data_IF_985508241761
#
_entry.id   IF_985508241761
#
_cell.length_a   1.000
_cell.length_b   1.000
_cell.length_c   1.000
_cell.angle_alpha   90.00
_cell.angle_beta   90.00
_cell.angle_gamma   90.00
#
_symmetry.space_group_name_H-M   'P 1'
#
loop_
_entity.id
_entity.type
_entity.pdbx_description
1 polymer ?
#
# COMPACT_ATOMS: atom_id res chain seq x y z
N UNK A 1 24.70 -10.92 41.00
CA UNK A 1 23.28 -10.41 40.35
C UNK A 1 23.51 -8.88 40.01
N UNK A 2 23.47 -8.89 38.56
CA UNK A 2 23.57 -6.82 38.60
C UNK A 2 21.49 -6.33 38.95
N UNK A 3 21.07 -6.53 39.60
CA UNK A 3 19.50 -6.79 39.85
C UNK A 3 20.25 -5.86 41.38
N UNK A 4 19.32 -4.83 42.03
CA UNK A 4 19.84 -3.84 42.67
C UNK A 4 18.21 -3.15 43.32
N UNK A 5 18.56 -3.10 44.54
CA UNK A 5 17.06 -2.40 45.49
C UNK A 5 17.13 -0.59 45.23
N UNK A 6 16.50 0.05 45.26
CA UNK A 6 16.47 1.14 45.24
C UNK A 6 15.59 1.81 47.27
N UNK A 7 16.62 2.35 48.13
CA UNK A 7 16.00 1.99 49.49
C UNK A 7 15.15 3.67 49.41
N UNK A 8 15.25 4.28 48.86
CA UNK A 8 15.29 5.72 49.29
C UNK A 8 13.31 5.27 48.73
N UNK A 9 12.67 4.43 47.76
CA UNK A 9 11.18 4.26 47.34
C UNK A 9 10.68 3.17 46.80
N UNK A 10 11.98 2.00 47.71
CA UNK A 10 11.66 0.57 47.74
C UNK A 10 11.63 -0.35 46.11
N UNK A 11 11.44 0.59 45.24
CA UNK A 11 12.19 0.39 43.92
C UNK A 11 13.02 -0.56 43.41
N UNK A 12 12.90 -1.14 41.91
CA UNK A 12 14.40 -2.40 41.85
C UNK A 12 15.29 -1.45 40.52
N UNK A 13 16.04 -1.92 40.33
CA UNK A 13 16.84 -1.24 38.99
C UNK A 13 17.76 -2.33 38.53
N UNK A 14 18.04 -2.14 37.17
CA UNK A 14 19.00 -3.00 36.52
C UNK A 14 20.01 -2.30 36.37
N UNK A 15 21.03 -3.07 36.04
CA UNK A 15 22.83 -2.51 35.46
C UNK A 15 22.97 -3.56 34.50
N UNK A 16 22.58 -3.37 33.24
CA UNK A 16 23.34 -4.42 32.48
C UNK A 16 24.71 -4.39 31.27
N UNK A 17 25.37 -4.94 31.25
CA UNK A 17 26.52 -4.50 30.60
C UNK A 17 26.34 -5.50 29.33
N UNK A 18 26.75 -4.96 28.39
CA UNK A 18 26.52 -5.05 26.75
C UNK A 18 27.57 -5.10 26.24
N UNK A 19 28.61 -5.47 24.65
CA UNK A 19 29.43 -5.26 24.10
C UNK A 19 28.83 -4.36 22.98
N UNK A 20 28.52 -3.30 21.91
CA UNK A 20 27.76 -2.63 20.94
C UNK A 20 28.44 -3.35 19.39
N UNK A 21 27.85 -3.00 18.82
CA UNK A 21 28.29 -3.17 17.12
C UNK A 21 29.74 -2.62 16.89
N UNK A 22 30.60 -1.58 17.52
CA UNK A 22 31.73 -1.54 17.33
C UNK A 22 32.47 -1.75 18.03
N UNK A 23 32.56 -2.82 19.25
CA UNK A 23 32.67 -3.65 19.87
C UNK A 23 33.49 -2.73 21.23
N UNK A 24 32.70 -1.71 21.75
CA UNK A 24 32.60 -1.48 22.77
C UNK A 24 32.06 -2.07 23.87
N UNK A 25 32.66 -1.55 25.07
CA UNK A 25 31.78 -2.11 26.37
C UNK A 25 31.06 -1.13 26.44
N UNK A 26 29.59 -1.38 27.08
CA UNK A 26 28.51 -0.28 27.04
C UNK A 26 28.05 -0.63 28.70
N UNK A 27 27.39 -0.17 29.43
CA UNK A 27 26.03 -0.54 30.65
C UNK A 27 24.95 0.53 30.35
N UNK A 28 23.82 -0.23 30.36
CA UNK A 28 22.60 0.46 30.62
C UNK A 28 21.66 0.17 31.58
N UNK A 29 21.34 1.63 32.73
CA UNK A 29 20.75 0.74 33.81
C UNK A 29 19.37 1.52 33.53
N UNK A 30 18.21 0.22 33.94
CA UNK A 30 16.70 0.58 34.14
C UNK A 30 16.40 0.70 34.96
N UNK A 31 15.48 1.48 35.84
CA UNK A 31 14.82 1.53 37.19
C UNK A 31 13.48 1.37 36.81
N UNK A 32 12.73 1.59 37.85
CA UNK A 32 11.43 1.21 38.45
C UNK A 32 10.49 0.10 38.45
N UNK A 33 11.39 -0.92 38.19
CA UNK A 33 10.47 -2.22 38.56
C UNK A 33 9.97 -2.24 39.96
N UNK A 34 8.65 -2.66 40.12
CA UNK A 34 8.08 -2.88 41.88
C UNK A 34 8.51 -4.07 41.91
N UNK A 35 9.16 -5.51 41.64
CA UNK A 35 9.57 -6.58 42.34
C UNK A 35 10.88 -6.74 41.39
N UNK A 36 11.91 -7.81 42.46
CA UNK A 36 12.93 -8.17 41.91
C UNK A 36 13.26 -8.70 40.76
N UNK A 37 11.50 -9.86 40.53
CA UNK A 37 11.54 -10.99 39.80
C UNK A 37 11.00 -10.25 38.19
N UNK A 38 10.30 -9.22 38.20
CA UNK A 38 10.46 -8.30 36.87
C UNK A 38 11.80 -7.96 36.67
N UNK A 39 12.72 -7.19 37.65
CA UNK A 39 13.82 -6.77 37.35
C UNK A 39 14.30 -8.01 36.75
N UNK A 40 14.76 -9.02 37.37
CA UNK A 40 15.55 -10.14 36.48
C UNK A 40 14.82 -10.76 35.36
N UNK A 41 13.88 -10.56 35.21
CA UNK A 41 13.23 -10.99 33.87
C UNK A 41 13.67 -10.23 32.65
N UNK A 42 13.65 -8.39 32.95
CA UNK A 42 14.34 -7.28 32.03
C UNK A 42 15.86 -7.84 32.22
N UNK A 43 16.32 -7.70 33.01
CA UNK A 43 18.20 -8.18 32.94
C UNK A 43 17.71 -9.18 31.58
N UNK A 44 17.14 -10.67 31.99
CA UNK A 44 17.56 -11.67 31.17
C UNK A 44 17.49 -11.31 29.75
N UNK A 45 16.42 -11.04 29.54
CA UNK A 45 15.63 -10.72 28.10
C UNK A 45 16.61 -9.52 27.57
N UNK A 46 17.35 -8.23 28.36
CA UNK A 46 18.18 -7.50 27.81
C UNK A 46 19.71 -8.33 27.37
N UNK A 47 20.30 -9.13 27.98
CA UNK A 47 21.26 -9.87 28.09
C UNK A 47 20.76 -10.83 26.93
N UNK A 48 19.33 -11.27 26.56
CA UNK A 48 19.21 -12.12 25.27
C UNK A 48 19.24 -11.33 24.06
N UNK A 49 18.64 -10.00 23.71
CA UNK A 49 18.59 -9.40 22.66
C UNK A 49 19.75 -8.68 22.20
N UNK A 50 20.67 -8.48 23.32
CA UNK A 50 22.53 -8.52 22.90
C UNK A 50 23.04 -9.87 22.47
N UNK A 51 22.79 -10.67 22.85
CA UNK A 51 23.68 -11.93 22.59
C UNK A 51 23.40 -12.12 21.26
N UNK A 52 21.99 -11.57 20.35
CA UNK A 52 21.23 -12.38 19.78
C UNK A 52 20.52 -13.53 19.56
N UNK A 53 21.12 -14.11 21.16
CA UNK A 53 20.38 -15.40 21.36
C UNK A 53 18.71 -16.23 21.25
N UNK A 54 18.62 -16.93 20.22
CA UNK A 54 17.23 -17.27 19.88
C UNK A 54 16.41 -18.29 20.78
N UNK A 55 17.18 -18.00 22.05
CA UNK A 55 16.42 -18.40 23.83
C UNK A 55 15.46 -16.90 23.91
N UNK A 56 15.29 -16.00 23.50
CA UNK A 56 14.59 -14.61 23.95
C UNK A 56 13.51 -14.97 23.34
N UNK A 57 12.28 -14.19 24.27
CA UNK A 57 11.03 -13.97 23.67
C UNK A 57 10.31 -13.48 22.28
N UNK A 58 9.32 -13.80 21.36
CA UNK A 58 9.15 -13.61 20.32
C UNK A 58 8.65 -12.37 20.07
N UNK A 59 8.38 -11.66 21.55
CA UNK A 59 7.92 -10.20 21.13
C UNK A 59 9.29 -9.12 21.42
N UNK A 60 10.38 -10.17 22.33
CA UNK A 60 11.85 -9.35 22.00
C UNK A 60 12.63 -9.09 21.00
N UNK A 61 12.51 -10.56 20.47
CA UNK A 61 12.99 -10.81 18.65
C UNK A 61 11.82 -10.07 17.73
N UNK A 62 10.88 -9.56 18.23
CA UNK A 62 10.04 -8.76 16.97
C UNK A 62 9.95 -7.41 17.37
N UNK A 63 10.82 -6.65 18.00
CA UNK A 63 11.72 -5.64 18.68
C UNK A 63 12.77 -5.21 17.89
N UNK A 64 13.86 -6.38 17.83
CA UNK A 64 14.85 -6.38 16.83
C UNK A 64 14.55 -6.53 15.19
N UNK A 65 13.31 -7.20 14.77
CA UNK A 65 12.91 -6.81 13.55
C UNK A 65 12.28 -5.61 12.97
N UNK A 66 11.44 -5.14 14.10
CA UNK A 66 11.22 -3.50 14.19
C UNK A 66 12.13 -2.92 13.71
N UNK A 67 13.35 -2.83 14.28
CA UNK A 67 14.45 -1.98 14.39
C UNK A 67 15.06 -2.07 13.11
N UNK A 68 15.57 -3.32 12.46
CA UNK A 68 16.42 -3.56 11.51
C UNK A 68 15.71 -3.34 10.23
N UNK A 69 13.91 -3.50 10.24
CA UNK A 69 13.26 -3.27 8.95
C UNK A 69 12.70 -1.74 8.93
N UNK A 70 11.87 -1.18 9.84
CA UNK A 70 11.36 0.19 9.57
C UNK A 70 11.85 1.08 8.88
N UNK A 71 13.49 1.20 9.09
CA UNK A 71 14.25 2.14 8.67
C UNK A 71 14.83 2.40 6.75
N UNK A 72 13.99 0.89 6.35
CA UNK A 72 13.90 0.84 4.94
C UNK A 72 12.65 1.26 4.60
N UNK A 73 11.17 1.14 5.36
CA UNK A 73 9.96 1.17 4.31
C UNK A 73 9.45 2.41 4.57
N UNK A 74 8.76 3.18 3.72
CA UNK A 74 7.73 4.25 4.18
C UNK A 74 7.12 4.31 5.15
N UNK A 75 7.13 4.78 5.65
CA UNK A 75 5.94 4.91 7.28
C UNK A 75 4.64 4.43 7.13
N UNK A 76 3.87 4.78 6.02
CA UNK A 76 2.58 4.12 5.85
C UNK A 76 2.31 2.91 5.76
N UNK A 77 3.37 2.17 5.19
CA UNK A 77 3.98 0.95 5.23
C UNK A 77 4.54 0.01 6.30
N UNK A 78 4.88 0.64 7.09
CA UNK A 78 5.43 0.32 8.37
C UNK A 78 4.25 0.50 9.45
N UNK A 79 3.44 1.35 9.01
CA UNK A 79 2.14 1.37 10.10
C UNK A 79 1.22 0.35 10.02
N UNK A 80 0.86 -0.32 8.80
CA UNK A 80 0.18 -0.93 8.76
C UNK A 80 0.38 -2.64 9.17
N UNK A 81 2.29 -2.82 8.72
CA UNK A 81 2.99 -4.17 9.37
C UNK A 81 2.78 -3.91 11.05
N UNK A 82 2.97 -2.93 11.29
CA UNK A 82 3.07 -2.76 13.04
C UNK A 82 1.96 -3.24 13.47
N UNK A 83 0.61 -2.58 12.67
CA UNK A 83 -0.76 -2.86 13.47
C UNK A 83 -1.22 -4.01 13.41
N UNK A 84 -0.88 -4.70 11.98
CA UNK A 84 -0.80 -6.18 12.04
C UNK A 84 0.40 -7.32 13.16
N UNK A 85 1.22 -6.49 13.28
CA UNK A 85 2.14 -7.57 14.58
C UNK A 85 1.28 -7.10 15.76
N UNK A 86 1.52 -5.56 15.99
CA UNK A 86 1.04 -5.89 17.44
C UNK A 86 -0.36 -6.37 18.22
N UNK A 87 -1.62 -6.26 17.18
CA UNK A 87 -3.42 -6.51 17.08
C UNK A 87 -3.44 -7.92 16.79
N UNK A 88 -2.21 -8.78 16.23
CA UNK A 88 -3.22 -9.68 15.93
C UNK A 88 -1.84 -11.09 15.96
N UNK A 89 -0.44 -10.42 15.59
CA UNK A 89 0.46 -11.51 16.37
C UNK A 89 0.96 -11.40 17.31
N UNK A 90 1.51 -10.86 18.05
CA UNK A 90 2.05 -10.64 19.00
C UNK A 90 0.71 -10.71 20.79
N UNK A 91 0.06 -10.82 20.53
CA UNK A 91 -1.27 -11.24 21.37
C UNK A 91 -1.22 -13.12 21.76
N UNK A 92 -0.51 -13.57 20.40
CA UNK A 92 -0.77 -15.22 20.69
C UNK A 92 0.76 -15.36 21.00
N UNK A 93 1.83 -15.22 19.77
CA UNK A 93 3.49 -15.84 20.42
C UNK A 93 4.17 -14.42 21.04
N UNK A 94 3.69 -13.55 21.50
CA UNK A 94 4.72 -12.50 22.42
C UNK A 94 5.43 -13.40 23.52
N UNK A 95 4.50 -14.18 23.98
CA UNK A 95 5.54 -15.05 25.29
C UNK A 95 5.90 -16.07 24.99
N UNK A 96 6.08 -16.64 24.10
CA UNK A 96 6.50 -17.43 23.53
C UNK A 96 8.02 -17.65 23.53
N UNK A 97 9.13 -18.55 23.36
CA UNK A 97 10.36 -18.48 22.63
C UNK A 97 10.03 -18.77 21.24
N UNK A 98 11.07 -17.74 20.68
CA UNK A 98 11.05 -17.92 19.31
C UNK A 98 11.47 -19.24 18.66
N UNK A 99 12.48 -20.03 19.36
CA UNK A 99 13.03 -21.00 18.77
C UNK A 99 12.18 -22.15 19.20
N UNK A 100 11.11 -22.04 20.48
CA UNK A 100 10.20 -22.98 20.79
C UNK A 100 8.63 -23.02 19.77
N UNK A 101 8.59 -21.69 19.10
CA UNK A 101 7.55 -21.94 18.04
C UNK A 101 7.51 -22.76 17.24
N UNK A 102 6.60 -23.59 17.09
CA UNK A 102 6.48 -24.30 16.24
C UNK A 102 5.43 -24.72 14.92
N UNK A 103 5.26 -25.56 14.17
CA UNK A 103 4.20 -25.37 13.20
C UNK A 103 2.89 -25.79 13.78
N UNK A 104 2.74 -26.38 15.30
CA UNK A 104 1.57 -26.39 16.05
C UNK A 104 0.82 -25.13 16.78
N UNK A 105 1.57 -24.39 17.43
CA UNK A 105 0.97 -23.24 17.47
C UNK A 105 0.57 -21.64 16.72
N UNK A 106 1.36 -22.16 15.61
CA UNK A 106 0.81 -21.19 14.07
C UNK A 106 -0.47 -22.02 13.42
N UNK A 107 -0.65 -23.28 13.45
CA UNK A 107 -1.78 -23.89 12.95
C UNK A 107 -3.09 -23.49 13.99
N UNK A 108 -3.07 -23.45 15.65
CA UNK A 108 -3.78 -23.00 16.01
C UNK A 108 -4.20 -21.60 15.85
N UNK A 109 -3.40 -20.63 16.08
CA UNK A 109 -2.98 -19.28 15.37
C UNK A 109 -4.04 -18.91 13.99
N UNK A 110 -3.90 -20.05 12.97
CA UNK A 110 -4.57 -19.91 12.04
C UNK A 110 -6.34 -20.21 11.69
N UNK A 111 -6.40 -21.20 12.54
CA UNK A 111 -7.72 -21.69 12.98
C UNK A 111 -8.49 -20.76 13.67
N UNK A 112 -7.54 -20.44 14.67
CA UNK A 112 -8.53 -19.10 15.73
C UNK A 112 -9.16 -17.72 14.64
N UNK A 113 -8.06 -17.56 13.68
CA UNK A 113 -8.20 -16.78 12.37
C UNK A 113 -9.46 -17.00 11.69
N UNK A 114 -9.81 -17.66 11.41
CA UNK A 114 -10.75 -18.72 10.64
C UNK A 114 -11.09 -19.20 10.97
N UNK A 115 -11.89 -19.36 12.28
CA UNK A 115 -12.89 -19.05 12.89
C UNK A 115 -14.09 -18.08 13.52
N UNK A 116 -12.78 -16.95 13.47
CA UNK A 116 -12.93 -15.58 13.57
C UNK A 116 -14.65 -15.33 12.93
N UNK A 117 -15.14 -14.55 13.33
CA UNK A 117 -16.93 -13.53 13.41
C UNK A 117 -16.52 -12.12 13.82
N UNK A 118 -16.75 -11.39 12.88
CA UNK A 118 -17.29 -10.16 13.27
C UNK A 118 -18.52 -9.84 14.03
N UNK A 119 -19.16 -8.13 14.35
CA UNK A 119 -20.27 -8.75 15.27
C UNK A 119 -21.62 -8.79 14.06
N UNK A 120 -21.16 -8.52 12.66
CA UNK A 120 -22.21 -9.28 11.71
C UNK A 120 -21.99 -10.39 11.22
N UNK A 121 -21.60 -11.63 12.16
CA UNK A 121 -21.13 -12.77 11.86
C UNK A 121 -20.26 -12.84 10.46
N UNK A 122 -19.39 -11.84 10.10
CA UNK A 122 -18.71 -11.93 8.95
C UNK A 122 -17.35 -12.26 9.01
N UNK A 123 -16.88 -13.21 8.39
CA UNK A 123 -15.37 -13.59 8.28
C UNK A 123 -14.37 -12.73 8.25
N UNK A 124 -13.27 -12.50 8.53
CA UNK A 124 -11.71 -11.98 7.62
C UNK A 124 -12.20 -12.03 5.78
N UNK A 125 -11.54 -11.26 5.11
CA UNK A 125 -11.32 -11.84 4.18
C UNK A 125 -9.82 -12.34 3.51
N UNK A 126 -10.16 -12.92 2.30
CA UNK A 126 -9.07 -13.98 2.15
C UNK A 126 -7.79 -13.62 2.31
N UNK A 127 -7.47 -12.26 1.57
CA UNK A 127 -6.89 -11.86 1.07
C UNK A 127 -6.11 -10.78 2.36
N UNK A 128 -7.03 -10.93 3.77
CA UNK A 128 -6.28 -9.97 5.02
C UNK A 128 -5.62 -11.32 5.54
N UNK A 129 -6.62 -12.20 5.57
CA UNK A 129 -5.99 -13.77 6.22
C UNK A 129 -4.35 -13.93 5.32
N UNK A 130 -4.39 -14.14 4.43
CA UNK A 130 -3.04 -14.02 3.67
C UNK A 130 -1.74 -13.41 4.03
N UNK A 131 -2.41 -11.85 4.66
CA UNK A 131 -1.32 -10.91 4.85
C UNK A 131 -0.65 -10.93 6.56
N UNK A 132 -2.11 -11.40 6.70
CA UNK A 132 -1.71 -11.44 8.40
C UNK A 132 -0.45 -12.82 8.45
N UNK A 133 -0.65 -13.70 8.25
CA UNK A 133 0.28 -14.78 7.52
C UNK A 133 1.42 -14.27 6.92
N UNK A 134 1.57 -13.96 6.25
CA UNK A 134 2.72 -13.47 5.29
C UNK A 134 3.64 -12.60 6.21
N UNK A 135 2.67 -11.54 7.00
CA UNK A 135 4.10 -10.72 8.18
C UNK A 135 3.96 -11.51 9.13
N UNK A 136 3.61 -12.71 9.45
CA UNK A 136 4.50 -13.80 10.80
C UNK A 136 5.65 -14.63 10.11
N UNK A 137 5.39 -14.90 8.67
CA UNK A 137 6.80 -15.58 8.24
C UNK A 137 7.39 -14.49 7.67
N UNK A 138 7.37 -13.61 7.40
CA UNK A 138 8.52 -12.41 6.96
C UNK A 138 9.04 -12.29 8.65
N UNK A 139 8.77 -12.61 9.90
CA UNK A 139 9.64 -12.00 10.80
C UNK A 139 10.17 -13.51 11.05
N UNK A 140 9.77 -14.44 11.00
CA UNK A 140 10.61 -15.87 10.84
C UNK A 140 11.72 -16.02 9.96
N UNK A 141 11.53 -15.45 8.80
CA UNK A 141 12.37 -15.38 7.49
C UNK A 141 13.69 -14.70 8.12
N UNK A 142 13.48 -13.32 8.57
CA UNK A 142 14.37 -12.38 9.45
C UNK A 142 15.00 -13.31 10.17
N UNK A 143 14.64 -14.47 11.00
CA UNK A 143 15.39 -14.87 12.23
C UNK A 143 16.44 -15.93 11.65
N UNK A 144 16.02 -16.45 10.13
CA UNK A 144 16.61 -17.59 9.51
C UNK A 144 17.51 -17.08 8.63
N UNK A 145 17.44 -15.76 8.36
CA UNK A 145 18.60 -15.30 7.87
C UNK A 145 19.45 -14.38 8.59
N UNK A 146 19.30 -13.98 9.57
CA UNK A 146 19.99 -13.00 10.20
C UNK A 146 20.37 -13.61 11.69
N UNK A 147 19.73 -14.15 12.26
CA UNK A 147 19.66 -15.06 13.76
C UNK A 147 19.99 -16.25 14.05
N UNK A 148 19.86 -17.42 13.29
CA UNK A 148 20.34 -18.84 12.45
C UNK A 148 19.58 -19.53 13.11
N UNK A 149 18.21 -19.20 13.01
CA UNK A 149 17.18 -20.01 13.42
C UNK A 149 16.86 -20.85 12.42
N UNK A 150 16.67 -22.24 12.60
CA UNK A 150 16.99 -23.63 11.42
C UNK A 150 16.16 -23.46 10.19
N UNK A 151 14.71 -23.08 11.00
CA UNK A 151 13.93 -22.99 9.75
C UNK A 151 12.57 -22.11 10.04
N UNK A 152 11.54 -21.66 8.93
CA UNK A 152 10.72 -20.86 9.38
C UNK A 152 9.59 -21.64 9.59
N UNK A 153 9.01 -21.96 10.38
CA UNK A 153 7.60 -22.48 10.90
C UNK A 153 6.54 -22.32 10.26
N UNK A 154 6.70 -20.66 10.11
CA UNK A 154 5.09 -20.17 9.45
C UNK A 154 5.10 -20.91 7.56
N UNK A 155 6.06 -20.73 7.20
CA UNK A 155 6.84 -21.17 5.64
C UNK A 155 6.12 -22.75 5.70
N UNK A 156 6.36 -23.49 7.03
CA UNK A 156 6.23 -24.75 6.82
C UNK A 156 4.82 -25.09 7.16
N UNK A 157 4.04 -24.39 7.76
CA UNK A 157 2.26 -24.59 7.97
C UNK A 157 1.66 -24.22 6.19
N UNK A 158 2.26 -22.72 5.71
CA UNK A 158 1.62 -22.82 4.36
C UNK A 158 0.48 -21.66 4.64
N UNK A 159 0.23 -20.83 3.88
CA UNK A 159 -0.36 -19.68 3.64
C UNK A 159 -1.82 -19.90 3.72
N UNK A 160 -2.73 -19.17 4.94
CA UNK A 160 -3.99 -19.10 5.38
C UNK A 160 -4.49 -18.09 4.06
N UNK A 161 -6.03 -18.68 3.67
CA UNK A 161 -6.40 -18.02 2.74
C UNK A 161 -5.49 -17.60 1.28
N UNK A 162 -6.61 -17.37 0.28
CA UNK A 162 -6.28 -17.41 -1.18
C UNK A 162 -6.63 -16.11 -1.97
N UNK A 163 -5.88 -15.67 -2.70
CA UNK A 163 -6.45 -14.40 -3.23
C UNK A 163 -7.23 -14.74 -4.28
N UNK A 164 -8.39 -13.83 -3.91
CA UNK A 164 -9.80 -13.89 -4.54
C UNK A 164 -9.27 -13.19 -5.44
N UNK A 165 -9.40 -13.06 -7.09
CA UNK A 165 -9.30 -12.52 -8.11
C UNK A 165 -11.11 -11.74 -8.19
N UNK A 166 -11.24 -10.90 -7.45
CA UNK A 166 -12.35 -10.02 -7.26
C UNK A 166 -12.70 -9.68 -8.89
N UNK A 167 -13.77 -9.90 -9.95
CA UNK A 167 -14.26 -9.04 -10.76
C UNK A 167 -13.97 -7.50 -10.78
N UNK A 168 -12.88 -7.24 -11.75
CA UNK A 168 -12.74 -5.79 -11.25
C UNK A 168 -14.14 -4.91 -12.41
N UNK A 169 -14.63 -3.99 -10.77
CA UNK A 169 -15.47 -2.98 -11.14
C UNK A 169 -15.22 -2.19 -11.77
N UNK A 170 -15.46 -1.36 -13.30
CA UNK A 170 -15.16 -0.02 -13.77
C UNK A 170 -16.71 0.55 -14.33
N UNK A 171 -17.00 1.94 -14.22
CA UNK A 171 -17.44 2.52 -15.47
C UNK A 171 -17.08 2.52 -16.44
N UNK A 172 -18.37 2.03 -17.64
CA UNK A 172 -17.84 2.69 -18.82
C UNK A 172 -17.96 4.56 -19.17
N UNK A 173 -17.93 4.73 -20.19
CA UNK A 173 -17.87 6.26 -20.53
C UNK A 173 -19.11 6.53 -20.39
N UNK A 174 -20.16 6.33 -20.42
CA UNK A 174 -21.77 6.66 -20.32
C UNK A 174 -21.98 7.04 -18.88
N UNK A 175 -21.74 5.47 -18.36
CA UNK A 175 -21.87 5.41 -16.71
C UNK A 175 -21.32 6.59 -16.15
N UNK A 176 -19.87 7.30 -16.35
CA UNK A 176 -19.40 8.67 -16.12
C UNK A 176 -19.79 9.42 -16.19
N UNK A 177 -20.35 9.49 -17.79
CA UNK A 177 -20.73 10.96 -17.87
C UNK A 177 -22.45 11.26 -17.10
N UNK A 178 -22.74 10.51 -16.78
CA UNK A 178 -24.13 9.95 -15.44
C UNK A 178 -23.48 10.86 -14.64
N UNK A 179 -22.63 10.06 -13.88
CA UNK A 179 -21.88 10.29 -12.46
C UNK A 179 -21.35 11.72 -12.78
N UNK A 180 -20.76 11.87 -13.92
CA UNK A 180 -20.40 13.24 -14.02
C UNK A 180 -20.92 14.91 -13.88
N UNK A 181 -22.10 14.44 -13.95
CA UNK A 181 -23.47 15.51 -14.52
C UNK A 181 -23.92 15.37 -12.77
N UNK A 182 -24.17 14.64 -12.02
CA UNK A 182 -24.51 14.90 -10.73
C UNK A 182 -23.62 15.64 -10.02
N UNK A 183 -22.29 15.63 -10.52
CA UNK A 183 -21.42 15.95 -9.58
C UNK A 183 -21.11 17.77 -10.17
N UNK A 184 -21.94 18.26 -10.93
CA UNK A 184 -21.67 19.87 -11.73
C UNK A 184 -22.02 20.77 -10.16
N UNK A 185 -22.93 19.93 -9.81
CA UNK A 185 -23.53 21.57 -8.37
C UNK A 185 -22.43 21.59 -7.27
N UNK A 186 -21.13 20.34 -7.35
CA UNK A 186 -19.95 20.94 -6.50
C UNK A 186 -18.54 20.96 -7.17
N UNK A 187 -18.63 21.86 -7.83
CA UNK A 187 -16.95 21.95 -8.41
C UNK A 187 -15.47 21.52 -8.41
N UNK A 188 -15.62 21.71 -6.80
CA UNK A 188 -13.98 20.71 -6.38
C UNK A 188 -14.50 19.65 -6.69
N UNK A 189 -15.85 18.85 -6.41
CA UNK A 189 -15.82 17.38 -6.84
C UNK A 189 -15.55 16.87 -7.89
N UNK A 190 -16.19 17.74 -8.92
CA UNK A 190 -16.28 17.60 -10.17
C UNK A 190 -14.90 17.54 -11.07
N UNK A 191 -14.31 18.30 -10.54
CA UNK A 191 -13.17 18.49 -11.41
C UNK A 191 -11.57 17.64 -10.85
N UNK A 192 -12.75 17.19 -9.06
CA UNK A 192 -11.41 16.28 -8.76
C UNK A 192 -11.94 14.95 -9.81
N UNK A 193 -12.98 14.77 -10.04
CA UNK A 193 -13.62 13.12 -10.57
C UNK A 193 -13.40 12.82 -11.60
N UNK A 194 -12.96 14.46 -12.63
CA UNK A 194 -12.91 15.08 -14.48
C UNK A 194 -11.23 14.21 -14.34
N UNK A 195 -10.47 14.71 -13.72
CA UNK A 195 -8.86 14.61 -13.00
C UNK A 195 -8.65 12.84 -12.86
N UNK A 196 -9.18 12.42 -11.81
CA UNK A 196 -9.64 11.11 -11.73
C UNK A 196 -9.67 10.00 -13.00
N UNK A 197 -10.58 10.46 -13.63
CA UNK A 197 -11.27 9.67 -14.69
C UNK A 197 -10.26 9.89 -15.85
N UNK A 198 -10.30 10.81 -16.88
CA UNK A 198 -9.67 11.12 -17.83
C UNK A 198 -8.00 11.38 -17.84
N UNK A 199 -7.59 11.32 -16.55
CA UNK A 199 -5.64 11.21 -16.17
C UNK A 199 -5.40 9.57 -16.16
N UNK A 200 -6.55 9.08 -15.57
CA UNK A 200 -6.57 7.93 -14.93
C UNK A 200 -5.47 7.72 -13.70
N UNK A 201 -5.24 9.01 -12.68
CA UNK A 201 -4.33 9.32 -11.51
C UNK A 201 -4.77 8.56 -10.40
N UNK A 202 -4.13 8.44 -9.55
CA UNK A 202 -4.71 8.08 -8.17
C UNK A 202 -4.98 8.89 -7.33
N UNK A 203 -5.45 8.43 -6.14
CA UNK A 203 -6.41 9.62 -5.40
C UNK A 203 -5.46 10.28 -4.72
N UNK A 204 -4.36 9.62 -4.44
CA UNK A 204 -3.12 10.25 -3.66
C UNK A 204 -2.19 11.21 -4.73
N UNK A 205 -2.02 10.52 -5.84
CA UNK A 205 -1.84 11.60 -6.62
C UNK A 205 -2.52 12.54 -7.01
N UNK A 206 -3.91 12.73 -7.07
CA UNK A 206 -4.55 13.98 -7.08
C UNK A 206 -4.41 14.61 -6.49
N UNK A 207 -4.79 14.71 -5.05
CA UNK A 207 -4.58 15.21 -3.96
C UNK A 207 -3.58 16.02 -3.27
N UNK A 208 -2.09 15.27 -4.51
CA UNK A 208 -1.10 15.69 -4.16
C UNK A 208 -0.78 17.00 -5.13
N UNK A 209 -1.82 17.24 -6.38
CA UNK A 209 -1.51 18.28 -7.13
C UNK A 209 -1.43 19.68 -7.06
N UNK A 210 -0.92 20.26 -7.50
CA UNK A 210 -0.22 21.76 -6.85
C UNK A 210 -0.61 22.71 -8.46
N UNK A 211 -0.86 24.38 -8.04
CA UNK A 211 -0.78 24.98 -9.58
C UNK A 211 0.47 24.60 -10.41
N UNK A 212 1.56 24.66 -9.61
CA UNK A 212 2.74 24.06 -10.34
C UNK A 212 2.85 23.25 -11.23
N UNK A 213 2.13 21.75 -11.33
CA UNK A 213 2.12 20.82 -12.07
C UNK A 213 1.29 20.47 -13.13
N UNK A 214 0.86 21.79 -13.58
CA UNK A 214 -0.05 22.37 -14.86
C UNK A 214 0.71 23.11 -15.39
N UNK A 215 1.05 22.59 -16.97
CA UNK A 215 2.06 23.91 -17.96
C UNK A 215 0.17 23.29 -18.66
N UNK A 216 -0.16 24.36 -19.34
CA UNK A 216 -1.54 24.58 -19.94
C UNK A 216 -1.11 25.45 -21.14
N UNK A 217 0.15 25.70 -21.69
CA UNK A 217 0.66 25.53 -23.35
C UNK A 217 1.38 24.12 -23.33
N UNK A 218 1.92 23.82 -22.92
CA UNK A 218 1.85 21.96 -23.21
C UNK A 218 0.38 21.29 -23.25
N UNK A 219 -0.52 21.63 -22.67
CA UNK A 219 -1.21 20.86 -22.14
C UNK A 219 -0.97 19.08 -21.37
N UNK A 220 0.12 19.30 -20.26
CA UNK A 220 0.70 18.92 -19.60
C UNK A 220 0.22 18.35 -17.98
N UNK A 221 -0.13 17.58 -17.51
CA UNK A 221 0.52 17.67 -16.20
C UNK A 221 1.31 16.62 -15.51
N UNK A 222 2.01 17.49 -14.67
CA UNK A 222 2.94 16.61 -14.00
C UNK A 222 2.60 15.73 -12.85
N UNK A 223 2.74 14.49 -12.33
CA UNK A 223 2.40 13.58 -11.50
C UNK A 223 4.04 12.98 -10.62
N UNK A 224 4.05 13.64 -9.89
CA UNK A 224 5.48 13.38 -9.24
C UNK A 224 5.38 13.09 -7.83
N UNK A 225 3.86 13.45 -7.26
CA UNK A 225 3.84 13.58 -5.46
C UNK A 225 2.78 12.81 -5.27
N UNK A 226 2.55 12.36 -4.07
CA UNK A 226 1.70 11.38 -3.33
C UNK A 226 1.00 11.83 -2.05
N UNK A 227 -0.38 12.45 -1.82
CA UNK A 227 -0.63 12.90 -0.25
C UNK A 227 -1.34 12.06 0.31
N UNK A 228 -0.98 12.10 1.46
CA UNK A 228 -1.48 10.84 2.30
C UNK A 228 -1.69 11.84 4.08
N UNK A 229 -2.80 11.02 4.66
CA UNK A 229 -2.81 11.65 6.02
C UNK A 229 -1.84 10.63 7.30
N UNK A 230 -1.25 11.32 8.03
CA UNK A 230 -0.79 10.44 8.76
C UNK A 230 -0.36 11.67 10.21
N UNK A 231 -0.93 10.28 10.86
CA UNK A 231 -1.22 10.72 12.78
C UNK A 231 -1.68 11.99 12.83
N UNK A 232 -2.59 12.09 11.67
CA UNK A 232 -3.95 13.20 12.11
C UNK A 232 -2.88 14.51 11.13
N UNK A 233 -1.35 14.23 10.42
CA UNK A 233 -1.33 15.73 9.67
C UNK A 233 -1.01 15.09 8.23
N UNK A 234 -0.93 16.12 7.25
CA UNK A 234 -1.04 15.88 5.92
C UNK A 234 0.22 16.21 5.32
N UNK A 235 0.49 14.79 4.76
CA UNK A 235 1.85 14.28 4.37
C UNK A 235 2.40 14.26 2.93
N UNK A 236 2.71 15.21 2.12
CA UNK A 236 3.04 14.58 0.61
C UNK A 236 4.77 14.14 0.74
N UNK A 237 4.62 13.23 -0.11
CA UNK A 237 5.52 12.31 0.22
C UNK A 237 6.06 12.16 -1.72
N UNK A 238 6.98 11.07 -2.17
CA UNK A 238 7.23 11.09 -3.55
C UNK A 238 6.33 9.62 -3.91
N UNK A 239 6.09 9.59 -5.12
CA UNK A 239 5.18 8.42 -5.34
C UNK A 239 6.35 7.34 -4.87
N UNK A 240 4.91 6.47 -4.76
CA UNK A 240 5.78 4.92 -4.30
C UNK A 240 7.02 4.20 -5.45
N UNK A 241 6.58 4.76 -6.78
CA UNK A 241 7.75 3.79 -7.57
C UNK A 241 8.14 4.78 -8.87
N UNK A 242 9.04 4.51 -8.82
CA UNK A 242 9.55 5.52 -9.95
C UNK A 242 9.37 5.90 -11.27
N UNK A 243 8.35 4.76 -12.09
CA UNK A 243 7.09 4.70 -12.52
C UNK A 243 6.31 5.76 -12.22
N UNK A 244 6.04 5.96 -11.35
CA UNK A 244 4.80 6.65 -10.73
C UNK A 244 5.02 8.29 -11.18
N UNK A 245 6.15 8.82 -11.34
CA UNK A 245 6.97 10.16 -11.90
C UNK A 245 6.73 9.89 -13.37
N UNK A 246 5.58 10.58 -14.16
CA UNK A 246 5.57 10.94 -15.54
C UNK A 246 5.07 12.04 -15.82
N UNK A 247 4.60 12.14 -16.21
CA UNK A 247 4.04 13.28 -17.55
C UNK A 247 2.84 13.11 -18.23
N UNK A 248 1.81 13.36 -17.74
CA UNK A 248 0.58 13.33 -18.66
C UNK A 248 0.11 14.34 -19.43
N UNK A 249 -0.19 14.55 -20.89
CA UNK A 249 -0.36 14.90 -21.92
C UNK A 249 -1.90 14.51 -21.69
N UNK A 250 -2.75 15.76 -21.43
CA UNK A 250 -4.20 16.28 -20.93
C UNK A 250 -4.91 16.48 -22.44
N UNK A 251 -6.25 15.92 -22.17
CA UNK A 251 -7.12 16.22 -23.29
C UNK A 251 -7.18 17.68 -23.18
N UNK A 252 -7.64 18.65 -24.62
CA UNK A 252 -7.71 19.95 -25.03
C UNK A 252 -8.80 20.77 -23.83
N UNK A 253 -9.85 19.64 -23.95
CA UNK A 253 -10.93 20.15 -22.89
C UNK A 253 -10.81 19.83 -21.82
N UNK A 254 -10.45 19.01 -21.11
CA UNK A 254 -9.59 19.28 -19.63
C UNK A 254 -8.58 19.93 -19.00
N UNK A 255 -8.05 20.34 -19.76
CA UNK A 255 -7.09 21.89 -20.04
C UNK A 255 -8.19 23.28 -19.75
N UNK A 256 -8.69 23.11 -20.58
CA UNK A 256 -9.89 24.50 -20.63
C UNK A 256 -10.62 24.38 -19.14
N UNK A 257 -11.34 23.56 -18.66
CA UNK A 257 -12.23 22.83 -17.46
C UNK A 257 -11.10 23.17 -16.49
N UNK A 258 -9.94 22.61 -16.38
CA UNK A 258 -9.03 23.04 -14.96
C UNK A 258 -8.25 24.24 -15.14
N UNK A 259 -8.23 24.81 -16.39
CA UNK A 259 -8.29 26.36 -16.55
C UNK A 259 -9.40 27.46 -15.83
N UNK A 260 -10.45 27.08 -15.68
CA UNK A 260 -11.57 27.34 -15.41
C UNK A 260 -11.18 27.37 -13.61
N UNK A 261 -11.24 26.19 -13.12
CA UNK A 261 -11.60 25.61 -12.24
C UNK A 261 -10.27 26.34 -10.99
N UNK A 262 -9.32 26.89 -11.64
CA UNK A 262 -8.17 27.49 -11.07
C UNK A 262 -8.15 28.91 -10.43
N UNK A 263 -9.20 29.10 -12.33
CA UNK A 263 -9.09 30.78 -12.10
C UNK A 263 -10.55 31.00 -10.77
N UNK A 264 -10.79 30.17 -10.47
CA UNK A 264 -11.98 30.43 -9.57
C UNK A 264 -11.19 30.10 -7.70
N UNK A 265 -10.61 29.63 -7.71
CA UNK A 265 -9.52 29.69 -6.67
C UNK A 265 -8.65 30.63 -6.36
N UNK A 266 -9.20 31.72 -5.71
CA UNK A 266 -8.61 33.27 -4.67
C UNK A 266 -7.52 32.55 -4.16
N UNK A 267 -6.70 33.63 -4.59
CA UNK A 267 -5.26 33.81 -3.66
C UNK A 267 -4.55 32.23 -4.01
N UNK A 268 -4.65 31.67 -4.94
CA UNK A 268 -4.01 30.56 -5.02
C UNK A 268 -2.40 30.74 -5.37
N UNK A 269 -1.75 29.81 -4.83
CA UNK A 269 -0.22 30.28 -5.17
C UNK A 269 0.75 28.98 -5.86
N UNK A 270 1.17 29.27 -6.96
CA UNK A 270 2.19 28.03 -7.52
C UNK A 270 2.39 26.96 -6.49
N UNK A 271 2.55 26.87 -5.07
CA UNK A 271 2.51 25.63 -4.51
C UNK A 271 1.73 25.13 -3.90
N UNK A 272 0.57 25.76 -3.92
CA UNK A 272 -1.15 25.69 -2.97
C UNK A 272 -1.58 24.39 -4.22
N UNK A 273 -2.03 23.26 -2.55
CA UNK A 273 -2.35 22.22 -3.22
C UNK A 273 -4.08 22.47 -4.41
N UNK A 274 -4.60 22.33 -5.22
CA UNK A 274 -5.52 23.01 -5.91
C UNK A 274 -7.02 21.50 -5.28
N UNK A 275 -6.47 20.48 -4.61
CA UNK A 275 -7.80 19.75 -4.22
C UNK A 275 -7.64 19.85 -2.56
N UNK A 276 -8.02 20.59 -2.10
CA UNK A 276 -8.11 20.94 -0.33
C UNK A 276 -9.14 19.97 0.78
N UNK A 277 -9.20 18.85 -0.55
CA UNK A 277 -10.15 17.78 0.14
C UNK A 277 -9.74 17.15 1.06
N UNK A 278 -10.78 15.97 1.76
CA UNK A 278 -10.00 14.55 2.35
C UNK A 278 -10.50 13.39 1.30
N UNK A 279 -9.77 12.01 1.92
CA UNK A 279 -10.29 10.87 0.71
C UNK A 279 -11.47 10.91 1.43
N UNK A 280 -12.15 10.70 2.67
CA UNK A 280 -13.15 10.50 2.95
C UNK A 280 -14.42 11.25 2.29
N UNK A 281 -13.58 12.45 2.38
CA UNK A 281 -14.74 13.63 1.70
C UNK A 281 -15.09 13.16 0.19
N UNK A 282 -13.95 12.62 -0.57
CA UNK A 282 -14.12 12.39 -1.92
C UNK A 282 -14.99 10.79 -2.07
N UNK A 283 -14.47 9.86 -1.32
CA UNK A 283 -15.32 8.87 -0.82
C UNK A 283 -16.88 8.85 -0.68
N UNK A 284 -17.74 9.90 0.76
CA UNK A 284 -18.83 10.35 0.42
C UNK A 284 -19.61 10.85 -1.21
N UNK A 285 -18.72 11.76 -1.67
CA UNK A 285 -18.90 12.65 -2.89
C UNK A 285 -19.22 11.21 -4.14
N UNK A 286 -18.55 10.29 -3.68
CA UNK A 286 -18.99 9.02 -4.78
C UNK A 286 -19.91 8.64 -4.18
N UNK A 287 -20.07 8.10 -3.17
CA UNK A 287 -21.37 7.37 -2.76
C UNK A 287 -22.52 7.93 -3.36
N UNK A 288 -22.54 9.48 -3.13
CA UNK A 288 -23.57 10.60 -3.41
C UNK A 288 -24.04 10.53 -4.69
N UNK A 289 -22.96 10.90 -5.45
CA UNK A 289 -22.85 11.00 -7.03
C UNK A 289 -23.21 9.97 -7.82
N UNK A 290 -22.97 8.84 -7.17
CA UNK A 290 -23.51 7.06 -8.02
C UNK A 290 -24.72 6.68 -7.40
N UNK A 291 -25.27 6.90 -6.42
CA UNK A 291 -26.97 6.73 -5.89
C UNK A 291 -27.92 8.13 -6.80
N UNK A 292 -27.67 9.28 -7.00
CA UNK A 292 -28.06 9.86 -7.81
C UNK A 292 -28.13 9.72 -9.53
N UNK A 293 -27.10 9.58 -9.63
CA UNK A 293 -26.91 8.91 -11.19
C UNK A 293 -27.40 7.39 -11.53
N UNK A 294 -27.95 6.68 -10.91
CA UNK A 294 -28.11 5.40 -11.10
C UNK A 294 -27.17 4.51 -11.27
N UNK A 295 -25.87 4.62 -11.12
CA UNK A 295 -25.12 3.88 -11.40
C UNK A 295 -24.55 3.42 -10.55
N UNK A 296 -24.23 1.70 -10.68
CA UNK A 296 -23.50 1.31 -9.70
C UNK A 296 -21.89 1.38 -9.15
N UNK A 297 -22.00 1.22 -7.94
CA UNK A 297 -20.77 1.80 -6.80
C UNK A 297 -19.63 1.72 -7.18
N UNK A 298 -18.33 1.79 -7.61
CA UNK A 298 -17.43 1.30 -7.84
C UNK A 298 -16.22 2.15 -6.77
N UNK A 299 -14.95 2.00 -6.33
CA UNK A 299 -13.98 2.31 -5.88
C UNK A 299 -13.76 3.72 -6.45
N UNK A 300 -13.15 4.76 -5.75
CA UNK A 300 -12.38 5.97 -6.00
C UNK A 300 -11.47 5.23 -7.01
N UNK A 301 -10.51 4.76 -6.56
CA UNK A 301 -9.13 3.92 -7.31
C UNK A 301 -9.57 2.97 -8.90
N UNK A 302 -11.00 2.67 -9.01
CA UNK A 302 -11.38 1.83 -10.09
C UNK A 302 -11.83 2.48 -10.88
N UNK A 303 -12.32 4.57 -10.63
CA UNK A 303 -12.01 5.11 -12.12
C UNK A 303 -10.58 4.79 -12.78
N UNK A 304 -9.39 4.37 -12.08
CA UNK A 304 -8.04 4.35 -12.78
C UNK A 304 -8.94 3.26 -14.14
N UNK A 305 -9.44 2.36 -13.56
CA UNK A 305 -10.02 0.64 -13.82
C UNK A 305 -10.78 1.24 -15.23
N UNK A 306 -12.12 2.33 -15.04
CA UNK A 306 -12.81 2.91 -15.95
C UNK A 306 -11.86 3.23 -17.28
N UNK A 307 -10.73 4.13 -16.91
CA UNK A 307 -9.76 5.11 -17.83
C UNK A 307 -8.75 3.93 -18.42
N UNK A 308 -8.49 2.65 -17.80
CA UNK A 308 -7.91 1.62 -18.54
C UNK A 308 -8.62 1.30 -19.55
N UNK A 309 -10.08 0.88 -19.19
CA UNK A 309 -11.01 -0.11 -20.37
C UNK A 309 -11.33 0.98 -20.96
N UNK A 310 -11.32 2.39 -20.79
CA UNK A 310 -11.85 3.12 -21.94
C UNK A 310 -10.45 3.39 -23.07
N UNK A 311 -9.36 3.17 -23.03
CA UNK A 311 -8.63 3.33 -23.43
C UNK A 311 -7.76 1.80 -24.13
N UNK A 312 -8.69 0.82 -24.22
CA UNK A 312 -8.70 -0.28 -24.48
C UNK A 312 -9.53 -0.75 -25.60
N UNK A 313 -10.67 -0.02 -25.23
CA UNK A 313 -11.76 0.20 -26.21
C UNK A 313 -11.25 1.31 -27.55
N UNK A 314 -10.87 2.00 -27.63
CA UNK A 314 -10.02 2.64 -28.01
C UNK A 314 -9.16 2.48 -29.13
N UNK A 315 -8.50 1.22 -28.63
CA UNK A 315 -7.80 0.60 -29.34
C UNK A 315 -5.76 0.88 -29.01
N UNK A 316 -6.17 1.49 -27.81
CA UNK A 316 -4.59 1.63 -27.56
C UNK A 316 -3.66 -0.06 -27.01
N UNK A 317 -2.62 0.48 -27.08
CA UNK A 317 -1.64 -1.10 -26.30
C UNK A 317 -1.48 -0.73 -25.26
N UNK A 318 -1.35 -2.12 -24.32
CA UNK A 318 -1.22 -2.60 -22.94
C UNK A 318 0.41 -1.49 -22.38
N UNK A 319 1.18 -1.58 -23.48
CA UNK A 319 2.71 -0.53 -23.53
C UNK A 319 2.27 0.46 -22.91
N UNK A 320 1.59 1.75 -24.19
CA UNK A 320 1.32 2.83 -23.93
C UNK A 320 0.25 3.32 -22.82
N UNK A 321 -0.72 2.41 -22.84
CA UNK A 321 -2.00 2.54 -21.68
C UNK A 321 -0.84 2.49 -20.08
N UNK A 322 0.11 1.21 -19.66
CA UNK A 322 0.85 1.05 -18.43
C UNK A 322 1.72 2.36 -18.45
N UNK A 323 2.37 3.28 -19.59
CA UNK A 323 3.01 4.31 -19.42
C UNK A 323 2.46 5.47 -18.86
N UNK A 324 0.65 5.44 -19.46
CA UNK A 324 0.30 6.49 -19.18
C UNK A 324 -0.52 6.69 -17.45
N UNK A 325 -0.56 5.39 -17.16
CA UNK A 325 -1.22 5.16 -15.33
C UNK A 325 0.17 5.11 -15.29
N UNK A 326 0.69 4.78 -15.30
CA UNK A 326 2.50 4.45 -14.51
C UNK A 326 2.57 3.39 -13.16
N UNK A 327 2.48 2.09 -14.37
CA UNK A 327 2.16 0.59 -14.11
C UNK A 327 3.65 0.36 -13.32
N UNK A 328 4.01 0.17 -12.31
CA UNK A 328 5.77 -0.95 -12.41
C UNK A 328 5.80 -2.09 -13.23
N UNK A 329 4.58 -2.78 -12.95
CA UNK A 329 4.31 -3.99 -13.86
C UNK A 329 3.05 -3.78 -14.92
N UNK A 330 3.80 -4.35 -16.28
CA UNK A 330 2.69 -4.15 -16.95
C UNK A 330 1.85 -5.24 -17.42
N UNK A 331 2.16 -6.57 -16.16
CA UNK A 331 0.95 -7.31 -16.38
C UNK A 331 -0.41 -6.93 -15.51
N UNK A 332 0.20 -5.47 -15.14
CA UNK A 332 -1.25 -5.14 -13.94
C UNK A 332 -2.37 -5.13 -15.37
N UNK A 333 -1.65 -4.69 -16.19
CA UNK A 333 -2.51 -3.96 -17.66
C UNK A 333 -3.03 -5.09 -18.31
N UNK A 334 -2.13 -6.61 -18.73
CA UNK A 334 -2.58 -7.80 -18.61
C UNK A 334 -3.53 -8.25 -17.96
N UNK A 335 -4.07 -7.89 -16.93
CA UNK A 335 -5.26 -8.28 -16.17
C UNK A 335 -6.52 -7.54 -16.78
N UNK A 336 -6.44 -6.92 -17.78
CA UNK A 336 -7.58 -6.42 -18.47
C UNK A 336 -7.48 -6.79 -20.33
N UNK A 337 -6.56 -8.36 -20.37
CA UNK A 337 -6.65 -8.44 -21.51
C UNK A 337 -7.55 -9.05 -22.18
N UNK A 338 -8.70 -9.62 -21.61
CA UNK A 338 -9.86 -10.01 -22.34
C UNK A 338 -10.62 -9.08 -22.60
N UNK A 339 -10.17 -7.72 -22.68
CA UNK A 339 -11.20 -6.65 -22.87
C UNK A 339 -10.35 -6.35 -24.14
N UNK A 340 -8.97 -6.69 -24.56
CA UNK A 340 -8.90 -6.23 -26.04
C UNK A 340 -9.29 -7.06 -26.95
N UNK A 341 -9.40 -6.23 -27.88
CA UNK A 341 -9.93 -6.45 -29.38
C UNK A 341 -8.96 -7.43 -30.08
N UNK A 342 -9.88 -8.72 -30.73
CA UNK A 342 -9.16 -9.64 -31.20
C UNK A 342 -7.98 -9.23 -32.38
N UNK A 343 -6.89 -9.17 -32.63
CA UNK A 343 -6.48 -8.60 -33.77
C UNK A 343 -6.32 -9.52 -35.05
N UNK A 344 -6.69 -10.55 -34.57
CA UNK A 344 -6.06 -11.86 -35.66
C UNK A 344 -6.81 -11.68 -37.11
N UNK A 345 -7.75 -11.28 -37.44
CA UNK A 345 -8.04 -10.74 -38.57
C UNK A 345 -7.71 -9.88 -39.01
N UNK A 346 -7.46 -8.45 -38.47
CA UNK A 346 -6.52 -7.47 -38.91
C UNK A 346 -4.91 -7.66 -38.98
N UNK A 347 -4.34 -8.53 -38.36
CA UNK A 347 -3.32 -9.64 -38.51
C UNK A 347 -2.89 -10.40 -39.43
N UNK A 348 -3.93 -10.80 -39.96
CA UNK A 348 -4.12 -12.02 -41.17
C UNK A 348 -4.16 -10.94 -42.25
N UNK A 349 -4.96 -10.07 -42.43
CA UNK A 349 -4.93 -9.00 -43.55
C UNK A 349 -3.52 -8.25 -44.09
N UNK A 350 -3.11 -8.01 -42.84
CA UNK A 350 -1.96 -7.32 -42.82
C UNK A 350 -0.54 -7.80 -43.64
N UNK A 351 -1.21 -8.88 -43.00
CA UNK A 351 0.46 -10.19 -43.54
C UNK A 351 -0.25 -10.97 -44.65
N UNK A 352 -0.85 -10.96 -44.85
CA UNK A 352 -1.92 -11.06 -47.21
C UNK A 352 -1.59 -9.91 -47.63
N UNK A 353 -1.57 -8.44 -47.14
CA UNK A 353 -1.38 -7.94 -48.02
C UNK A 353 0.60 -7.48 -48.35
N UNK A 354 1.50 -7.89 -47.47
CA UNK A 354 2.57 -7.81 -47.20
C UNK A 354 3.17 -9.05 -48.33
N UNK A 355 2.36 -10.25 -47.90
CA UNK A 355 2.75 -11.31 -48.79
C UNK A 355 1.92 -11.44 -50.80
N UNK A 356 0.96 -10.25 -50.63
CA UNK A 356 0.97 -10.42 -52.47
C UNK A 356 1.94 -8.96 -52.85
N UNK A 357 2.25 -8.34 -51.91
CA UNK A 357 3.54 -7.15 -52.07
C UNK A 357 5.06 -7.39 -52.53
N UNK A 358 5.49 -8.63 -53.63
CA UNK A 358 6.49 -8.78 -53.50
C UNK A 358 6.84 -9.41 -54.98
N UNK A 359 5.72 -9.78 -56.31
CA UNK A 359 6.09 -10.01 -57.42
C UNK A 359 5.66 -9.38 -58.36
N UNK A 360 6.53 -7.80 -58.27
CA UNK A 360 6.83 -7.27 -59.49
C UNK A 360 7.46 -8.52 -60.57
N UNK A 361 6.30 -8.49 -61.55
CA UNK A 361 6.80 -8.99 -62.75
C UNK A 361 8.18 -8.58 -63.63
N UNK A 362 9.17 -9.11 -63.24
CA UNK A 362 10.66 -8.78 -64.56
C UNK A 362 9.87 -9.74 -65.62
N UNK A 363 9.64 -8.69 -66.36
CA UNK A 363 9.36 -9.75 -67.76
C UNK A 363 9.48 -8.52 -68.83
#
# INVERSE_FOLDING_TARGET
MPVFKNEDNGTWYVMARYVNWKGERRQKCKRGFATKKEAQEWERMFQLQNASDLDMSFEAFTELYIRDVKTRLKENTWLTKEHIIRTKILPYFGKLRISEISTKEIITWQNELLAYRDEKKKPYSQTYLKTLHNQLSAIFNHAVRYYELRSNPAAKVGNMGSEEHKEMLFWTKEEYKKFSFEMMDKPVSFYAFEMLYWCGIREGELLALTAADFDFEKETVRINKSYQRLHGEDVITTPKTKKSNRMIKMPKFLCEEMQEYLSMLYGLKKKDRIFTVTKSYLHHEMDRGANAAGVKRIRIHDLRHSHISLLIDMGFSAVAIADRVGHESIDITYQYAHLFPSKQTEMADRLDDLGKGEVENVS
#
